data_IF_984739939744
#
_entry.id   IF_984739939744
#
_cell.length_a   1.000
_cell.length_b   1.000
_cell.length_c   1.000
_cell.angle_alpha   90.00
_cell.angle_beta   90.00
_cell.angle_gamma   90.00
#
_symmetry.space_group_name_H-M   'P 1'
#
loop_
_entity.id
_entity.type
_entity.pdbx_description
1 polymer ?
#
# COMPACT_ATOMS: atom_id res chain seq x y z
N UNK A 1 22.82 -16.55 21.15
CA UNK A 1 21.83 -15.66 20.47
C UNK A 1 23.35 -14.37 20.24
N UNK A 2 23.64 -13.85 19.48
CA UNK A 2 24.15 -13.05 18.85
C UNK A 2 23.59 -11.57 19.45
N UNK A 3 23.21 -10.83 20.09
CA UNK A 3 23.02 -9.71 20.64
C UNK A 3 23.86 -8.56 20.03
N UNK A 4 24.33 -8.11 18.90
CA UNK A 4 24.97 -6.45 18.98
C UNK A 4 24.19 -5.30 19.19
N UNK A 5 23.99 -5.31 20.54
CA UNK A 5 23.34 -3.57 21.23
C UNK A 5 22.13 -3.60 20.67
N UNK A 6 20.78 -4.06 20.92
CA UNK A 6 19.75 -4.24 19.71
C UNK A 6 19.21 -4.64 18.81
N UNK A 7 20.20 -5.05 18.19
CA UNK A 7 20.23 -5.77 16.57
C UNK A 7 19.88 -7.37 17.07
N UNK A 8 19.20 -7.77 15.86
CA UNK A 8 18.58 -9.29 16.25
C UNK A 8 18.73 -9.92 14.70
N UNK A 9 19.37 -11.06 15.13
CA UNK A 9 19.49 -11.74 13.51
C UNK A 9 17.76 -12.30 12.87
N UNK A 10 17.12 -11.98 13.73
CA UNK A 10 15.47 -12.06 13.49
C UNK A 10 15.32 -10.49 13.16
N UNK A 11 15.37 -10.04 13.33
CA UNK A 11 15.20 -8.44 12.89
C UNK A 11 16.05 -8.15 11.64
N UNK A 12 17.13 -8.14 11.45
CA UNK A 12 17.71 -8.79 9.83
C UNK A 12 16.97 -9.19 9.09
N UNK A 13 16.51 -10.41 9.64
CA UNK A 13 15.28 -11.37 8.50
C UNK A 13 14.47 -10.63 8.01
N UNK A 14 14.00 -10.15 9.25
CA UNK A 14 12.67 -9.40 8.97
C UNK A 14 12.32 -8.08 8.07
N UNK A 15 13.65 -7.20 8.35
CA UNK A 15 14.18 -6.22 7.32
C UNK A 15 14.35 -6.50 6.17
N UNK A 16 14.93 -8.07 5.38
CA UNK A 16 14.66 -8.15 4.31
C UNK A 16 13.40 -8.97 3.34
N UNK A 17 12.94 -9.42 4.42
CA UNK A 17 11.46 -9.97 4.21
C UNK A 17 10.47 -8.69 3.75
N UNK A 18 10.83 -7.35 4.44
CA UNK A 18 9.70 -6.34 4.05
C UNK A 18 9.85 -6.06 2.93
N UNK A 19 11.51 -5.82 2.63
CA UNK A 19 11.88 -4.86 1.71
C UNK A 19 11.28 -5.94 0.56
N UNK A 20 11.33 -7.28 0.10
CA UNK A 20 10.88 -8.30 -0.41
C UNK A 20 9.87 -7.69 -0.71
N UNK A 21 8.53 -7.63 0.33
CA UNK A 21 7.24 -7.41 0.16
C UNK A 21 6.85 -5.91 -0.40
N UNK A 22 7.69 -4.86 -0.25
CA UNK A 22 7.18 -3.85 -0.89
C UNK A 22 7.54 -4.05 -2.31
N UNK A 23 8.75 -4.64 -2.50
CA UNK A 23 9.35 -4.89 -4.36
C UNK A 23 8.33 -5.74 -4.64
N UNK A 24 7.06 -6.68 -4.11
CA UNK A 24 6.29 -7.67 -4.72
C UNK A 24 4.87 -6.96 -4.74
N UNK A 25 5.10 -5.59 -3.81
CA UNK A 25 3.22 -5.18 -3.77
C UNK A 25 2.54 -5.82 -2.39
N UNK A 26 3.24 -6.46 -1.88
CA UNK A 26 2.52 -6.97 -0.81
C UNK A 26 2.42 -6.40 0.48
N UNK A 27 1.35 -6.12 1.27
CA UNK A 27 0.72 -5.24 2.30
C UNK A 27 1.77 -6.23 3.26
N UNK A 28 2.29 -5.33 4.36
CA UNK A 28 2.86 -5.86 5.65
C UNK A 28 2.00 -6.50 6.62
N UNK A 29 1.72 -7.44 7.35
CA UNK A 29 0.67 -8.21 8.15
C UNK A 29 1.28 -7.69 9.69
N UNK A 30 0.38 -7.91 10.69
CA UNK A 30 0.45 -8.36 11.83
C UNK A 30 0.90 -9.64 12.06
N UNK A 31 2.78 -9.77 13.18
CA UNK A 31 2.94 -10.97 13.60
C UNK A 31 1.58 -11.72 13.89
N UNK A 32 1.54 -12.84 13.97
CA UNK A 32 0.65 -14.10 14.27
C UNK A 32 -0.27 -13.78 13.29
N UNK A 33 -0.86 -12.98 12.74
CA UNK A 33 -2.16 -12.88 11.86
C UNK A 33 -1.65 -12.50 10.09
N UNK A 34 -1.61 -13.51 9.48
CA UNK A 34 -1.61 -13.18 7.96
C UNK A 34 -2.25 -12.78 7.65
N UNK A 35 -3.75 -12.51 7.84
CA UNK A 35 -4.73 -11.69 6.87
C UNK A 35 -4.88 -10.63 7.51
N UNK A 36 -4.38 -9.77 8.42
CA UNK A 36 -4.57 -8.35 8.94
C UNK A 36 -3.29 -7.93 9.23
N UNK A 37 -3.81 -6.52 7.86
CA UNK A 37 -2.65 -5.50 7.34
C UNK A 37 -1.90 -5.03 8.76
N UNK A 38 -0.72 -4.85 8.78
CA UNK A 38 -0.47 -3.92 9.93
C UNK A 38 -0.77 -2.10 9.31
N UNK A 39 -1.40 -1.52 10.23
CA UNK A 39 -1.56 0.09 10.37
C UNK A 39 -0.46 0.89 10.87
N UNK A 40 -0.50 1.86 10.56
CA UNK A 40 0.42 3.14 11.40
C UNK A 40 -0.41 2.95 12.60
N UNK A 41 -1.82 2.91 13.01
CA UNK A 41 -1.60 2.98 14.32
C UNK A 41 -1.47 1.99 15.20
N UNK A 42 -1.33 0.69 14.75
CA UNK A 42 -0.86 -0.46 15.40
C UNK A 42 0.43 -0.32 15.26
N UNK A 43 1.59 0.46 14.95
CA UNK A 43 2.67 0.59 14.75
C UNK A 43 3.07 1.65 16.07
N UNK A 44 1.97 3.16 15.87
CA UNK A 44 2.07 3.31 17.03
C UNK A 44 1.70 3.35 18.27
N UNK A 45 1.14 2.26 18.37
CA UNK A 45 0.60 1.62 19.76
C UNK A 45 1.92 1.19 20.31
N UNK A 46 2.48 1.83 21.74
CA UNK A 46 3.32 0.46 21.86
C UNK A 46 3.08 -0.54 22.80
N UNK A 47 1.72 -0.47 22.93
CA UNK A 47 1.12 -1.45 23.83
C UNK A 47 0.64 -3.14 23.43
N UNK A 48 0.89 -2.51 21.70
CA UNK A 48 1.21 -3.91 20.82
C UNK A 48 2.54 -4.71 20.91
N UNK A 49 3.17 -5.76 21.08
CA UNK A 49 4.11 -6.23 20.44
C UNK A 49 3.81 -6.76 19.20
N UNK A 50 4.97 -6.22 18.59
CA UNK A 50 4.83 -6.64 17.10
C UNK A 50 6.68 -7.62 16.75
N UNK A 51 7.08 -8.30 17.78
CA UNK A 51 7.59 -9.23 17.97
C UNK A 51 9.09 -8.94 16.76
N UNK A 52 9.58 -9.47 15.92
CA UNK A 52 10.67 -8.93 15.08
C UNK A 52 10.75 -7.70 14.31
N UNK A 53 9.00 -7.52 14.17
CA UNK A 53 8.82 -6.30 13.41
C UNK A 53 9.26 -4.55 14.09
N UNK A 54 9.60 -5.16 15.46
CA UNK A 54 9.95 -4.30 16.61
C UNK A 54 11.50 -3.70 16.94
N UNK A 55 12.23 -4.81 15.44
CA UNK A 55 13.58 -4.50 15.69
C UNK A 55 14.43 -2.87 15.26
N UNK A 56 15.12 -2.44 15.55
CA UNK A 56 15.66 -1.44 14.91
C UNK A 56 16.17 -1.45 13.17
N UNK A 57 16.55 -2.88 13.14
CA UNK A 57 16.48 -2.58 11.47
C UNK A 57 15.39 -2.87 10.18
N UNK A 58 14.47 -3.81 11.44
CA UNK A 58 12.75 -3.60 10.40
C UNK A 58 11.98 -2.56 10.80
N UNK A 59 11.91 -1.59 11.36
CA UNK A 59 11.66 -0.22 11.55
C UNK A 59 12.50 0.68 10.59
N UNK A 60 13.79 0.48 10.64
CA UNK A 60 14.24 1.40 10.17
C UNK A 60 14.15 1.29 8.75
N UNK A 61 14.34 -0.13 7.84
CA UNK A 61 13.76 -0.50 6.49
C UNK A 61 12.28 0.05 6.04
N UNK A 62 11.57 0.04 7.08
CA UNK A 62 10.31 0.58 7.11
C UNK A 62 10.26 1.96 7.27
N UNK A 63 11.01 2.69 7.73
CA UNK A 63 11.04 4.14 7.70
C UNK A 63 11.34 4.88 6.51
N UNK A 64 12.49 4.04 6.29
CA UNK A 64 13.26 4.58 4.98
C UNK A 64 12.58 4.32 3.71
N UNK A 65 11.71 3.07 2.98
CA UNK A 65 11.77 2.60 2.18
C UNK A 65 10.01 2.40 1.92
N UNK A 66 9.38 2.29 2.96
CA UNK A 66 8.07 2.20 2.96
C UNK A 66 7.09 3.58 2.15
N UNK A 67 5.97 2.65 1.07
CA UNK A 67 5.95 3.85 -0.28
C UNK A 67 5.25 4.64 0.53
N UNK A 68 3.95 4.71 1.49
CA UNK A 68 3.36 5.92 2.23
C UNK A 68 3.69 6.44 3.53
N UNK A 69 3.95 7.67 3.53
CA UNK A 69 4.50 8.69 4.41
C UNK A 69 3.62 7.89 5.45
N UNK A 70 2.40 7.92 5.87
CA UNK A 70 1.61 7.80 7.21
C UNK A 70 2.38 6.69 8.18
N UNK A 71 2.94 5.25 6.89
CA UNK A 71 3.43 3.84 7.25
C UNK A 71 5.07 4.58 8.08
N UNK A 72 5.60 5.26 7.09
CA UNK A 72 6.63 4.94 7.13
C UNK A 72 7.08 6.62 8.68
N UNK A 73 6.68 7.12 8.73
CA UNK A 73 6.40 8.10 9.67
C UNK A 73 5.80 7.25 10.93
N UNK A 74 5.04 6.19 11.38
CA UNK A 74 4.75 5.54 12.55
C UNK A 74 5.90 4.94 12.68
N UNK A 75 6.50 4.05 11.85
CA UNK A 75 7.74 3.63 11.84
C UNK A 75 8.67 4.23 12.38
N UNK A 76 9.37 5.52 12.01
CA UNK A 76 10.03 6.36 12.41
C UNK A 76 10.32 6.65 13.76
N UNK A 77 8.74 6.88 14.38
CA UNK A 77 8.41 7.43 15.21
C UNK A 77 8.34 6.75 16.79
N UNK A 78 8.59 5.23 16.23
CA UNK A 78 8.31 4.08 17.02
C UNK A 78 10.07 3.54 17.56
N UNK A 79 10.76 4.06 15.75
CA UNK A 79 12.88 3.68 16.22
C UNK A 79 12.97 4.91 16.90
N UNK A 80 11.90 6.11 16.78
CA UNK A 80 12.99 7.76 17.74
C UNK A 80 13.45 7.26 18.79
N UNK A 81 12.46 6.59 19.68
CA UNK A 81 12.94 7.08 21.09
C UNK A 81 14.38 5.57 21.74
N UNK A 82 14.26 4.66 20.78
CA UNK A 82 15.68 3.74 20.73
C UNK A 82 16.75 3.92 20.75
N UNK A 83 16.94 5.45 19.63
CA UNK A 83 18.60 5.88 19.35
C UNK A 83 18.67 6.44 20.88
N UNK A 84 18.65 6.46 22.02
CA UNK A 84 19.05 6.40 23.32
C UNK A 84 19.79 5.63 23.75
N UNK A 85 19.19 4.21 23.69
CA UNK A 85 20.02 3.08 23.53
C UNK A 85 21.32 2.83 23.51
N UNK A 86 21.24 2.77 22.15
CA UNK A 86 22.64 2.56 21.87
C UNK A 86 23.33 3.80 20.31
N UNK A 87 24.54 3.42 20.79
CA UNK A 87 25.09 4.79 19.51
C UNK A 87 25.30 4.20 17.90
N UNK A 88 24.91 2.56 17.93
CA UNK A 88 24.49 2.11 16.82
C UNK A 88 23.43 2.27 16.07
N UNK A 89 22.30 2.13 17.33
CA UNK A 89 21.10 2.51 16.66
C UNK A 89 20.83 4.17 16.32
N UNK A 90 21.33 5.02 17.36
CA UNK A 90 21.66 6.36 16.60
C UNK A 90 22.63 6.46 15.04
N UNK A 91 23.25 5.78 15.19
CA UNK A 91 23.68 6.07 13.65
C UNK A 91 22.71 5.09 12.62
N UNK A 92 22.10 4.00 12.59
CA UNK A 92 20.78 3.61 12.16
C UNK A 92 19.67 4.74 11.65
N UNK A 93 19.46 4.88 12.95
CA UNK A 93 18.63 6.71 12.30
C UNK A 93 18.88 7.34 11.70
N UNK A 94 20.58 8.33 11.49
CA UNK A 94 21.26 8.98 10.68
C UNK A 94 20.88 8.52 9.59
N UNK A 95 20.89 7.00 9.24
CA UNK A 95 20.89 6.34 7.90
C UNK A 95 19.71 6.20 7.23
N UNK A 96 18.72 6.53 8.57
CA UNK A 96 16.94 6.51 7.77
C UNK A 96 17.02 8.08 7.58
N UNK A 97 17.56 8.77 8.31
CA UNK A 97 17.33 10.21 7.70
C UNK A 97 17.93 10.79 6.59
N UNK A 98 19.01 10.27 6.22
CA UNK A 98 19.47 10.53 4.63
C UNK A 98 18.65 9.43 3.75
N UNK A 99 18.40 8.52 4.19
CA UNK A 99 17.97 7.38 2.73
C UNK A 99 16.45 7.20 2.88
N UNK A 100 15.47 8.19 3.72
CA UNK A 100 13.68 7.63 3.33
C UNK A 100 13.46 9.22 2.14
N UNK A 101 12.52 8.82 1.51
CA UNK A 101 12.15 9.27 0.57
C UNK A 101 10.88 10.54 0.67
N UNK A 102 10.52 10.94 2.33
CA UNK A 102 9.81 11.09 2.58
C UNK A 102 10.24 12.35 3.51
N UNK A 103 10.33 13.55 3.14
CA UNK A 103 11.15 14.75 3.58
C UNK A 103 10.54 14.64 5.41
N UNK A 104 9.17 14.80 5.58
CA UNK A 104 8.54 14.92 6.98
C UNK A 104 9.33 14.36 8.60
N UNK A 105 9.66 12.97 7.61
CA UNK A 105 10.42 11.97 8.41
C UNK A 105 11.92 12.55 8.50
N UNK A 106 12.69 12.82 7.87
CA UNK A 106 13.65 13.49 7.94
C UNK A 106 13.92 14.35 8.92
N UNK A 107 12.78 15.40 8.79
CA UNK A 107 12.39 16.62 9.72
C UNK A 107 12.46 16.10 11.34
N UNK A 108 11.60 15.06 11.18
CA UNK A 108 11.03 14.45 12.18
C UNK A 108 12.59 13.26 13.44
N UNK A 109 13.36 12.97 12.69
CA UNK A 109 14.73 12.59 13.15
C UNK A 109 15.62 13.27 13.24
N UNK A 110 15.71 14.73 12.65
CA UNK A 110 16.44 15.50 13.12
C UNK A 110 15.87 16.40 14.12
N UNK A 111 14.71 16.60 14.28
CA UNK A 111 14.24 16.94 15.39
C UNK A 111 14.31 16.26 16.94
N UNK A 112 14.43 14.90 16.83
CA UNK A 112 14.97 14.12 17.82
C UNK A 112 15.77 14.07 17.88
N UNK A 113 16.79 13.92 17.52
CA UNK A 113 18.29 13.73 17.50
C UNK A 113 18.94 15.28 17.60
N UNK A 114 18.73 16.00 17.12
CA UNK A 114 19.00 17.93 17.60
C UNK A 114 18.13 18.16 19.21
N UNK A 115 17.64 17.75 19.72
CA UNK A 115 17.06 17.43 21.16
C UNK A 115 17.29 16.51 21.75
N UNK A 116 18.34 15.66 21.66
CA UNK A 116 19.20 14.91 22.65
C UNK A 116 18.07 13.97 22.87
N UNK A 117 17.09 12.99 22.00
CA UNK A 117 15.93 12.70 22.58
C UNK A 117 15.42 12.80 23.67
N UNK A 118 15.12 14.21 24.05
CA UNK A 118 14.13 14.23 25.25
C UNK A 118 12.65 14.19 25.00
N UNK A 119 12.43 13.55 25.72
CA UNK A 119 11.28 12.87 26.26
C UNK A 119 9.75 13.70 25.69
N UNK A 120 9.35 15.12 25.87
CA UNK A 120 8.86 15.76 25.77
C UNK A 120 8.82 16.35 23.92
N UNK A 121 9.80 16.52 23.34
CA UNK A 121 10.10 16.06 22.24
C UNK A 121 9.62 15.37 21.42
N UNK A 122 10.08 14.38 21.89
CA UNK A 122 9.33 12.54 21.07
C UNK A 122 8.15 12.05 21.25
N UNK A 123 7.37 13.08 22.48
CA UNK A 123 5.74 13.04 22.76
C UNK A 123 5.00 13.79 21.77
N UNK A 124 5.87 14.99 21.85
CA UNK A 124 4.94 15.87 20.19
C UNK A 124 4.86 15.84 18.89
N UNK A 125 6.10 15.33 18.47
CA UNK A 125 6.49 14.27 17.73
C UNK A 125 5.36 13.19 17.54
N UNK A 126 5.28 12.28 18.08
CA UNK A 126 4.47 11.26 18.36
C UNK A 126 2.94 11.85 18.09
N UNK A 127 2.40 12.75 19.12
CA UNK A 127 1.71 13.64 18.71
C UNK A 127 0.98 13.99 17.09
N UNK A 128 2.04 14.61 16.47
CA UNK A 128 2.07 15.61 15.24
C UNK A 128 1.32 13.96 14.35
N UNK A 129 2.56 13.20 14.53
CA UNK A 129 2.50 12.01 13.31
C UNK A 129 1.11 11.18 13.31
N UNK A 130 0.73 11.12 14.90
CA UNK A 130 -0.76 10.75 14.88
C UNK A 130 -1.98 11.67 14.17
N UNK A 131 -1.73 12.97 14.34
CA UNK A 131 -2.88 14.02 13.79
C UNK A 131 -2.30 13.71 12.31
N UNK A 132 -1.30 13.45 11.78
CA UNK A 132 -1.22 13.77 10.58
C UNK A 132 -1.50 12.62 9.94
N UNK A 133 -1.35 11.01 10.30
CA UNK A 133 -2.15 9.81 10.00
C UNK A 133 -4.02 9.94 10.03
N UNK A 134 -4.28 10.28 10.89
CA UNK A 134 -5.98 10.92 11.06
C UNK A 134 -6.14 11.67 9.67
N UNK A 135 -5.46 12.52 10.13
CA UNK A 135 -5.77 13.90 8.53
C UNK A 135 -5.66 13.35 7.17
N UNK A 136 -4.08 12.89 7.17
CA UNK A 136 -4.21 12.49 5.84
C UNK A 136 -5.19 11.00 5.32
N UNK A 137 -5.76 10.11 5.95
CA UNK A 137 -6.86 9.05 5.73
C UNK A 137 -8.27 9.79 5.92
N UNK A 138 -8.75 11.13 6.19
CA UNK A 138 -10.00 12.09 6.35
C UNK A 138 -9.74 12.70 4.66
N UNK A 139 -8.24 12.65 4.40
CA UNK A 139 -8.40 13.30 3.13
C UNK A 139 -8.02 12.67 1.70
N UNK A 140 -7.97 11.38 2.03
CA UNK A 140 -7.42 10.38 0.62
C UNK A 140 -9.46 9.73 1.10
N UNK A 141 -10.02 9.90 1.65
CA UNK A 141 -11.51 9.15 1.57
C UNK A 141 -12.40 10.29 1.46
N UNK A 142 -12.09 11.47 1.69
CA UNK A 142 -12.96 12.48 0.87
C UNK A 142 -12.39 12.76 -0.32
N UNK A 143 -10.93 12.28 -1.37
CA UNK A 143 -11.01 12.21 -2.65
C UNK A 143 -11.55 11.32 -2.84
N UNK A 144 -11.63 10.11 -3.05
CA UNK A 144 -12.63 9.08 -3.27
C UNK A 144 -14.02 9.33 -3.00
N UNK A 145 -14.38 10.21 -2.35
CA UNK A 145 -16.14 10.19 -2.46
C UNK A 145 -16.07 11.58 -3.69
N UNK A 146 -15.31 12.34 -3.37
CA UNK A 146 -15.12 13.36 -5.11
C UNK A 146 -15.55 12.75 -5.93
N UNK A 147 -14.26 11.71 -6.42
CA UNK A 147 -13.67 10.92 -7.49
C UNK A 147 -15.07 10.15 -7.91
N UNK A 148 -15.24 9.25 -7.03
CA UNK A 148 -16.95 8.51 -7.09
C UNK A 148 -17.90 9.65 -7.90
N UNK A 149 -18.45 10.19 -6.96
CA UNK A 149 -19.40 11.75 -7.53
C UNK A 149 -19.09 12.29 -8.36
N UNK A 150 -18.08 12.74 -8.94
CA UNK A 150 -17.15 13.31 -10.18
C UNK A 150 -17.39 11.64 -11.55
N UNK A 151 -17.21 10.69 -11.19
CA UNK A 151 -17.95 9.66 -12.76
C UNK A 151 -19.20 9.13 -12.25
N UNK A 152 -20.27 9.80 -11.75
CA UNK A 152 -21.12 9.53 -11.54
C UNK A 152 -22.05 10.43 -12.60
N UNK A 153 -21.31 11.72 -12.30
CA UNK A 153 -21.41 13.41 -12.79
C UNK A 153 -20.80 13.13 -14.48
N UNK A 154 -20.24 11.79 -14.95
CA UNK A 154 -19.33 12.48 -16.29
C UNK A 154 -18.46 12.84 -16.30
N UNK A 155 -17.86 13.62 -15.23
CA UNK A 155 -16.79 14.60 -15.23
C UNK A 155 -15.29 13.83 -15.33
N UNK A 156 -15.24 12.63 -14.77
CA UNK A 156 -13.78 11.82 -15.04
C UNK A 156 -14.11 10.82 -15.92
N UNK A 157 -13.32 10.03 -16.25
CA UNK A 157 -13.19 8.86 -17.07
C UNK A 157 -13.36 8.00 -16.00
N UNK A 158 -14.05 6.94 -16.70
CA UNK A 158 -13.70 5.38 -15.74
C UNK A 158 -12.64 4.88 -15.60
N UNK A 159 -11.49 4.90 -16.71
CA UNK A 159 -10.43 4.66 -16.10
C UNK A 159 -9.28 5.16 -15.20
N UNK A 160 -9.58 6.15 -15.34
CA UNK A 160 -9.29 7.27 -14.32
C UNK A 160 -9.19 7.09 -12.63
N UNK A 161 -10.72 6.67 -12.95
CA UNK A 161 -11.53 6.95 -12.05
C UNK A 161 -10.88 5.39 -11.38
N UNK A 162 -10.78 3.84 -11.80
CA UNK A 162 -10.33 2.95 -11.06
C UNK A 162 -8.50 3.24 -10.64
N UNK A 163 -8.22 4.33 -11.56
CA UNK A 163 -6.70 4.41 -11.46
C UNK A 163 -6.50 4.90 -10.25
N UNK A 164 -6.92 5.93 -10.00
CA UNK A 164 -6.83 6.95 -8.83
C UNK A 164 -7.89 5.89 -7.46
N UNK A 165 -8.77 4.74 -7.34
CA UNK A 165 -9.39 4.40 -6.21
C UNK A 165 -8.46 3.37 -5.84
N UNK A 166 -7.59 3.13 -6.36
CA UNK A 166 -6.51 1.64 -6.33
C UNK A 166 -5.18 2.65 -5.98
N UNK A 167 -4.85 3.67 -6.48
CA UNK A 167 -4.08 4.61 -5.99
C UNK A 167 -4.14 5.23 -4.25
N UNK A 168 -5.37 5.46 -4.12
CA UNK A 168 -5.89 6.16 -3.01
C UNK A 168 -6.24 5.48 -1.71
N UNK A 169 -6.81 4.21 -2.34
CA UNK A 169 -6.76 3.37 -1.43
C UNK A 169 -5.27 2.50 -0.39
N UNK A 170 -4.68 2.32 -1.46
CA UNK A 170 -3.24 2.29 -1.10
C UNK A 170 -2.58 3.37 -0.20
N UNK A 171 -2.66 4.33 -0.76
CA UNK A 171 -2.05 5.71 -0.35
C UNK A 171 -2.28 5.90 1.08
N UNK A 172 -4.27 5.56 1.19
CA UNK A 172 -4.36 5.92 2.90
C UNK A 172 -4.28 5.04 3.48
N UNK A 173 -3.38 3.68 3.09
CA UNK A 173 -3.56 2.47 3.81
C UNK A 173 -4.63 2.10 4.84
N UNK A 174 -5.56 2.08 3.52
CA UNK A 174 -7.04 1.74 3.82
C UNK A 174 -7.12 0.51 4.38
N UNK A 175 -8.22 0.04 5.49
CA UNK A 175 -8.25 -0.91 6.64
C UNK A 175 -8.90 -2.34 5.26
N UNK A 176 -8.18 -3.16 5.32
CA UNK A 176 -8.81 -4.43 4.79
C UNK A 176 -10.46 -4.63 4.38
N UNK A 177 -11.05 -4.51 5.32
CA UNK A 177 -12.64 -4.48 6.05
C UNK A 177 -13.11 -3.08 4.69
N UNK A 178 -12.54 -2.02 4.92
CA UNK A 178 -12.80 -0.65 4.15
C UNK A 178 -12.92 -0.93 2.30
N UNK A 179 -11.52 -1.81 2.46
CA UNK A 179 -11.42 -2.11 1.12
C UNK A 179 -12.05 -2.70 0.60
N UNK A 180 -12.27 -3.77 1.15
CA UNK A 180 -13.50 -4.79 0.71
C UNK A 180 -14.80 -4.01 0.43
N UNK A 181 -15.66 -3.62 1.82
CA UNK A 181 -16.16 -2.42 1.31
C UNK A 181 -17.06 -2.01 -0.10
N UNK A 182 -15.76 -1.15 -0.08
CA UNK A 182 -16.12 -0.18 -1.03
C UNK A 182 -16.39 -0.86 -2.58
N UNK A 183 -15.14 -1.76 -2.79
CA UNK A 183 -15.17 -2.81 -4.13
C UNK A 183 -16.12 -3.73 -4.41
N UNK A 184 -16.92 -3.96 -3.36
CA UNK A 184 -17.89 -4.36 -2.85
C UNK A 184 -19.75 -4.03 -3.31
N UNK A 185 -19.51 -2.36 -3.09
CA UNK A 185 -20.41 -1.75 -3.35
C UNK A 185 -20.33 -1.21 -4.55
N UNK A 186 -19.62 -1.21 -4.89
CA UNK A 186 -18.79 -0.85 -6.55
C UNK A 186 -19.57 -2.36 -7.81
N UNK A 187 -18.98 -3.26 -7.09
CA UNK A 187 -19.72 -4.59 -8.08
C UNK A 187 -20.80 -4.80 -8.11
N UNK A 188 -21.34 -4.38 -6.74
CA UNK A 188 -23.20 -4.81 -6.90
C UNK A 188 -24.05 -3.73 -6.76
N UNK A 189 -23.49 -2.70 -7.10
CA UNK A 189 -24.37 -1.45 -7.56
C UNK A 189 -25.15 -1.54 -8.61
N UNK A 190 -26.31 -0.85 -8.88
CA UNK A 190 -26.95 -1.42 -9.73
C UNK A 190 -26.95 0.25 -11.14
N UNK A 191 -26.27 1.01 -9.93
CA UNK A 191 -25.98 2.59 -10.90
C UNK A 191 -25.06 2.52 -11.27
N UNK A 192 -24.06 1.20 -11.30
CA UNK A 192 -22.86 1.36 -11.83
C UNK A 192 -22.72 1.11 -13.02
N UNK A 193 -21.84 1.36 -14.45
CA UNK A 193 -22.25 0.70 -15.56
C UNK A 193 -21.69 -0.14 -15.45
N UNK A 194 -21.63 -1.49 -16.44
CA UNK A 194 -21.05 -2.95 -16.18
C UNK A 194 -19.76 -2.51 -16.30
N UNK A 195 -19.30 -1.72 -17.90
CA UNK A 195 -17.65 -1.49 -18.04
C UNK A 195 -16.93 -0.62 -16.98
N UNK A 196 -17.58 -0.07 -15.79
CA UNK A 196 -16.94 0.41 -14.55
C UNK A 196 -16.21 -0.67 -13.65
N UNK A 197 -17.56 -1.81 -13.85
CA UNK A 197 -17.14 -3.52 -13.09
C UNK A 197 -15.92 -3.76 -13.45
N UNK A 198 -15.98 -3.93 -14.89
CA UNK A 198 -15.01 -5.05 -15.81
C UNK A 198 -13.57 -4.04 -15.41
N UNK A 199 -13.49 -2.57 -15.27
CA UNK A 199 -11.95 -1.93 -14.92
C UNK A 199 -11.66 -2.22 -13.81
N UNK A 200 -12.86 -2.62 -12.64
CA UNK A 200 -12.37 -3.00 -10.96
C UNK A 200 -11.49 -4.74 -11.40
N UNK A 201 -12.53 -5.20 -12.41
CA UNK A 201 -12.08 -6.57 -12.29
C UNK A 201 -10.56 -6.97 -13.40
N UNK A 202 -10.33 -6.16 -13.71
CA UNK A 202 -8.81 -6.07 -14.80
C UNK A 202 -7.68 -5.85 -13.90
N UNK A 203 -8.20 -4.97 -12.32
CA UNK A 203 -6.99 -4.84 -11.89
C UNK A 203 -6.99 -5.12 -10.41
N UNK A 204 -8.01 -6.61 -10.12
CA UNK A 204 -8.63 -7.18 -9.34
C UNK A 204 -7.23 -7.50 -8.19
N UNK A 205 -6.12 -8.18 -9.53
CA UNK A 205 -4.88 -8.40 -8.10
C UNK A 205 -4.29 -7.62 -7.78
N UNK A 206 -4.02 -6.20 -7.67
CA UNK A 206 -4.07 -4.84 -7.23
C UNK A 206 -4.59 -5.21 -5.51
N UNK A 207 -5.33 -5.78 -5.60
CA UNK A 207 -6.16 -5.80 -3.98
C UNK A 207 -5.41 -7.25 -3.45
N UNK A 208 -4.81 -7.21 -2.39
CA UNK A 208 -4.43 -8.15 -1.57
C UNK A 208 -4.93 -9.54 -1.42
N UNK A 209 -4.66 -10.84 -1.21
CA UNK A 209 -5.09 -12.19 -1.56
C UNK A 209 -6.19 -12.46 -0.29
N UNK A 210 -6.05 -12.12 1.14
CA UNK A 210 -7.47 -11.67 1.93
C UNK A 210 -8.49 -10.98 1.04
N UNK A 211 -8.26 -9.72 0.60
CA UNK A 211 -9.37 -9.18 -0.01
C UNK A 211 -9.96 -9.41 -0.87
N UNK A 212 -9.20 -10.28 -1.78
CA UNK A 212 -9.67 -10.58 -2.96
C UNK A 212 -11.11 -11.94 -2.92
N UNK A 213 -10.21 -13.01 -1.81
CA UNK A 213 -11.20 -13.93 -1.58
C UNK A 213 -12.64 -13.49 -0.31
N UNK A 214 -12.52 -12.64 -0.20
CA UNK A 214 -13.58 -12.06 0.66
C UNK A 214 -14.61 -11.53 -0.25
N UNK A 215 -14.36 -10.77 -1.19
CA UNK A 215 -15.12 -10.08 -2.26
C UNK A 215 -15.47 -11.09 -3.45
N UNK A 216 -14.63 -12.54 -3.51
CA UNK A 216 -15.53 -13.53 -4.53
C UNK A 216 -16.29 -13.86 -3.67
N UNK A 217 -16.37 -14.34 -2.35
CA UNK A 217 -17.21 -14.90 -1.41
C UNK A 217 -18.68 -13.83 -1.54
N UNK A 218 -18.54 -12.42 -1.49
CA UNK A 218 -19.37 -11.50 -1.50
C UNK A 218 -20.60 -11.71 -2.71
N UNK A 219 -19.42 -11.80 -3.67
CA UNK A 219 -20.15 -11.36 -5.02
C UNK A 219 -20.70 -13.03 -4.98
N UNK A 220 -20.06 -13.61 -5.22
CA UNK A 220 -21.23 -15.23 -5.11
C UNK A 220 -21.72 -15.56 -4.35
N UNK A 221 -22.31 -14.78 -3.22
CA UNK A 221 -23.65 -14.67 -2.50
C UNK A 221 -24.73 -13.61 -3.10
N UNK A 222 -23.92 -12.96 -3.42
CA UNK A 222 -25.34 -11.66 -4.30
C UNK A 222 -26.47 -12.32 -5.46
N UNK A 223 -26.89 -11.51 -4.97
CA UNK A 223 -28.86 -11.84 -6.14
C UNK A 223 -28.73 -12.11 -7.35
N UNK A 224 -29.28 -13.22 -7.87
CA UNK A 224 -28.67 -13.04 -9.32
C UNK A 224 -29.45 -12.42 -9.96
N UNK A 225 -29.18 -11.75 -10.89
CA UNK A 225 -29.42 -10.80 -12.15
C UNK A 225 -28.35 -11.33 -13.39
N UNK A 226 -28.79 -11.06 -14.44
CA UNK A 226 -28.35 -10.92 -16.03
C UNK A 226 -26.47 -10.04 -15.86
N UNK A 227 -26.26 -9.42 -15.45
CA UNK A 227 -24.69 -8.55 -14.97
C UNK A 227 -24.16 -9.06 -14.02
N UNK A 228 -24.97 -9.69 -13.09
CA UNK A 228 -23.91 -10.25 -12.10
C UNK A 228 -23.68 -11.80 -12.25
N UNK A 229 -24.16 -12.31 -13.05
CA UNK A 229 -24.12 -13.92 -13.45
C UNK A 229 -22.73 -13.54 -14.56
N UNK A 230 -22.37 -12.38 -15.21
CA UNK A 230 -21.49 -12.14 -15.66
C UNK A 230 -20.13 -12.14 -14.71
N UNK A 231 -20.59 -11.46 -13.76
CA UNK A 231 -19.39 -10.91 -12.68
C UNK A 231 -18.78 -11.97 -12.57
N UNK A 232 -20.05 -12.96 -11.91
CA UNK A 232 -19.71 -14.37 -11.09
C UNK A 232 -18.52 -15.48 -11.95
N UNK A 233 -19.04 -15.51 -13.10
CA UNK A 233 -18.29 -15.99 -14.10
C UNK A 233 -17.17 -15.86 -14.61
N UNK A 234 -16.76 -14.29 -14.74
CA UNK A 234 -15.24 -13.65 -14.78
C UNK A 234 -14.38 -13.98 -13.27
N UNK A 235 -15.23 -13.78 -12.40
CA UNK A 235 -14.45 -14.16 -10.45
C UNK A 235 -13.82 -15.34 -10.44
N UNK A 236 -14.64 -16.54 -11.16
CA UNK A 236 -14.92 -17.97 -11.53
C UNK A 236 -13.43 -17.48 -12.00
N UNK A 237 -13.70 -17.75 -13.21
CA UNK A 237 -12.88 -17.80 -14.19
C UNK A 237 -11.00 -17.30 -13.67
N UNK A 238 -11.13 -15.84 -12.92
CA UNK A 238 -9.82 -15.56 -12.44
C UNK A 238 -9.19 -16.24 -11.09
N UNK A 239 -10.53 -16.88 -10.29
CA UNK A 239 -9.52 -17.87 -9.27
C UNK A 239 -9.03 -19.26 -10.04
N UNK A 240 -10.02 -20.10 -10.99
CA UNK A 240 -9.11 -21.15 -11.34
C UNK A 240 -7.57 -20.91 -11.81
N UNK A 241 -7.51 -19.76 -12.95
CA UNK A 241 -6.38 -19.06 -13.65
C UNK A 241 -4.84 -19.53 -12.29
N UNK A 242 -5.45 -18.77 -11.25
CA UNK A 242 -4.98 -18.45 -9.97
C UNK A 242 -4.13 -19.88 -9.28
N UNK A 243 -4.97 -20.63 -9.36
CA UNK A 243 -4.83 -22.38 -8.70
C UNK A 243 -4.37 -23.24 -9.79
N UNK A 244 -4.37 -22.85 -11.23
CA UNK A 244 -3.50 -23.60 -12.11
C UNK A 244 -2.46 -23.09 -12.00
N UNK A 245 -2.21 -21.74 -12.15
CA UNK A 245 -0.32 -21.49 -12.07
C UNK A 245 0.51 -21.38 -10.72
N UNK A 246 -0.32 -21.77 -9.35
CA UNK A 246 0.09 -22.14 -8.47
C UNK A 246 0.69 -23.91 -8.53
N UNK A 247 -0.46 -24.38 -8.99
CA UNK A 247 -0.25 -26.09 -9.50
C UNK A 247 1.32 -26.38 -10.32
N UNK A 248 1.44 -24.99 -11.45
CA UNK A 248 2.21 -24.98 -11.98
C UNK A 248 3.56 -24.81 -11.87
N UNK A 249 4.01 -23.90 -10.39
CA UNK A 249 4.69 -23.38 -9.86
C UNK A 249 5.24 -24.31 -9.25
N UNK A 250 4.68 -25.17 -8.58
CA UNK A 250 5.00 -26.35 -7.22
C UNK A 250 5.42 -27.64 -8.08
N UNK A 251 5.04 -27.81 -9.85
CA UNK A 251 5.43 -28.62 -10.03
C UNK A 251 6.83 -28.48 -11.32
N UNK A 252 7.40 -27.66 -11.40
CA UNK A 252 8.49 -27.07 -11.74
C UNK A 252 9.71 -27.13 -11.09
N UNK A 253 10.64 -27.80 -10.91
CA UNK A 253 11.64 -27.93 -10.06
C UNK A 253 12.64 -27.03 -11.68
N UNK A 254 13.74 -26.17 -11.20
CA UNK A 254 14.23 -25.50 -12.65
C UNK A 254 14.60 -26.59 -13.66
N UNK A 255 14.33 -25.89 -14.74
CA UNK A 255 15.49 -25.90 -16.13
C UNK A 255 16.19 -24.78 -16.46
N UNK A 256 17.37 -24.74 -16.57
CA UNK A 256 17.98 -23.81 -17.71
C UNK A 256 18.12 -23.96 -18.83
N UNK A 257 17.33 -22.77 -19.76
CA UNK A 257 17.57 -22.86 -21.36
C UNK A 257 16.43 -22.16 -21.92
N UNK A 258 16.96 -21.24 -22.98
CA UNK A 258 16.72 -20.48 -23.77
C UNK A 258 15.13 -20.88 -24.89
N UNK A 259 14.12 -19.97 -24.48
CA UNK A 259 13.85 -20.13 -25.92
C UNK A 259 13.16 -18.37 -26.32
N UNK A 260 13.53 -18.04 -27.21
CA UNK A 260 13.11 -16.37 -27.80
C UNK A 260 11.19 -16.74 -28.07
N UNK A 261 10.47 -15.89 -27.78
CA UNK A 261 9.30 -15.52 -27.87
C UNK A 261 9.02 -14.51 -28.42
N UNK A 262 8.62 -14.14 -29.56
CA UNK A 262 8.25 -12.91 -30.40
C UNK A 262 7.35 -11.77 -29.85
N UNK A 263 7.84 -10.98 -29.03
CA UNK A 263 6.80 -9.72 -28.58
C UNK A 263 5.70 -9.19 -29.43
N UNK A 264 4.36 -9.07 -29.33
CA UNK A 264 3.50 -8.69 -29.83
C UNK A 264 4.00 -6.84 -29.16
N UNK A 265 3.74 -5.81 -30.19
CA UNK A 265 3.95 -4.49 -30.70
C UNK A 265 3.48 -4.05 -29.14
N UNK A 266 4.65 -3.37 -28.49
CA UNK A 266 4.71 -2.43 -27.36
C UNK A 266 3.80 -1.09 -28.18
N UNK A 267 2.99 -0.64 -27.49
CA UNK A 267 1.98 1.09 -27.81
C UNK A 267 2.92 1.73 -26.80
N UNK A 268 4.60 2.61 -27.06
CA UNK A 268 5.08 3.40 -26.17
C UNK A 268 4.22 3.96 -24.83
N UNK A 269 4.47 3.10 -24.05
CA UNK A 269 4.04 4.41 -22.40
C UNK A 269 4.73 5.16 -22.39
N UNK A 270 4.57 6.73 -22.76
CA UNK A 270 4.86 7.59 -22.52
C UNK A 270 5.76 7.80 -21.10
N UNK A 271 7.30 7.73 -20.77
CA UNK A 271 7.82 7.59 -19.91
C UNK A 271 7.68 8.79 -18.83
N UNK A 272 6.37 8.54 -18.04
CA UNK A 272 6.68 9.57 -16.73
C UNK A 272 6.93 8.68 -15.89
N UNK A 273 7.57 8.25 -14.65
CA UNK A 273 6.84 7.94 -13.24
C UNK A 273 6.23 8.81 -12.59
N UNK A 274 5.18 7.71 -12.23
CA UNK A 274 4.02 8.41 -11.21
C UNK A 274 4.29 8.59 -10.14
N UNK A 275 4.34 9.99 -9.96
CA UNK A 275 4.60 11.38 -9.04
C UNK A 275 3.25 10.58 -7.93
N UNK A 276 4.17 10.17 -6.69
CA UNK A 276 3.13 9.96 -5.40
C UNK A 276 2.44 10.86 -5.68
N UNK A 277 1.19 10.45 -5.34
CA UNK A 277 0.01 12.03 -4.37
C UNK A 277 0.17 12.58 -3.70
N UNK A 278 0.33 13.59 -3.34
CA UNK A 278 0.31 14.50 -2.03
C UNK A 278 -0.81 14.73 -1.92
N UNK A 279 -1.22 14.99 -0.54
CA UNK A 279 -2.46 15.33 0.22
C UNK A 279 -2.60 17.14 -0.08
N UNK A 280 -3.10 17.19 -0.22
CA UNK A 280 -3.77 18.93 -1.00
C UNK A 280 -3.66 19.54 -2.27
N UNK A 281 -2.82 18.32 -3.25
CA UNK A 281 -2.76 18.64 -4.32
C UNK A 281 -4.34 18.45 -4.95
N UNK A 282 -4.59 19.68 -5.20
CA UNK A 282 -6.05 19.60 -6.57
C UNK A 282 -6.19 18.75 -7.43
N UNK A 283 -6.56 18.20 -7.93
CA UNK A 283 -7.02 17.03 -8.86
C UNK A 283 -6.38 18.16 -9.90
N UNK A 284 -5.10 18.24 -10.57
CA UNK A 284 -4.69 19.29 -11.50
C UNK A 284 -4.94 18.82 -12.90
N UNK A 285 -5.94 20.10 -13.94
CA UNK A 285 -5.96 20.25 -15.18
C UNK A 285 -6.08 19.03 -16.06
N UNK A 286 -7.30 18.88 -17.05
CA UNK A 286 -7.76 19.33 -18.13
C UNK A 286 -6.60 19.92 -19.21
N UNK A 287 -5.28 19.27 -19.22
CA UNK A 287 -5.19 19.83 -20.67
C UNK A 287 -5.57 19.39 -21.96
N UNK A 288 -6.84 19.79 -22.89
CA UNK A 288 -7.63 19.73 -23.94
C UNK A 288 -5.94 20.16 -25.04
N UNK A 289 -5.62 19.20 -25.54
CA UNK A 289 -5.17 18.96 -26.76
C UNK A 289 -6.42 18.68 -27.96
N UNK A 290 -6.40 20.02 -28.33
CA UNK A 290 -6.90 19.78 -29.73
C UNK A 290 -6.01 19.40 -30.94
N UNK A 291 -7.06 18.41 -31.74
CA UNK A 291 -5.70 17.79 -32.30
C UNK A 291 -7.05 18.37 -33.69
N UNK A 292 -5.64 19.25 -34.55
CA UNK A 292 -6.05 19.86 -36.15
C UNK A 292 -5.76 18.54 -36.80
N UNK A 293 -6.88 18.31 -37.83
CA UNK A 293 -6.93 17.27 -38.88
C UNK A 293 -6.21 18.14 -39.89
N UNK A 294 -5.12 17.29 -40.88
CA UNK A 294 -4.65 17.67 -42.22
C UNK A 294 -5.20 16.19 -42.80
#
# INVERSE_FOLDING_TARGET
MTHLDGITHDGLKTALDIKENYKAHQPICMPGEETRMLLPENLMNTDIDLQSIEDPLALSMMASRDPEPPMALAAATRLGPMGKESPLINGVLQVVRESTKHPIISDCISLITESAFNPEIIRNVRGQANKYIVKSRREYTLALRKNLQALLDGLIAPRLFVCQFFELTEAGNMRSDIRKKLVLSILLSENIRPSIKFLFLENFNELPQPVRKEIVRGVMRAEPSHHMEIIKEELRWMTSKTTKNLDTIQSQGLPTEDITINRPISIEKTKGKPRPWHPGEKAINTTRKEVFWH
#
